data_IF_409734375496
#
_entry.id   IF_409734375496
#
_cell.length_a   1.000
_cell.length_b   1.000
_cell.length_c   1.000
_cell.angle_alpha   90.00
_cell.angle_beta   90.00
_cell.angle_gamma   90.00
#
_symmetry.space_group_name_H-M   'P 1'
#
loop_
_entity.id
_entity.type
_entity.pdbx_description
1 polymer ?
#
# COMPACT_ATOMS: atom_id res chain seq x y z
N UNK A 1 16.31 -9.72 -7.70
CA UNK A 1 17.03 -8.56 -8.24
C UNK A 1 16.35 -6.95 -7.60
N UNK A 2 17.13 -5.88 -7.72
CA UNK A 2 16.98 -4.76 -6.88
C UNK A 2 16.01 -4.05 -7.92
N UNK A 3 14.94 -3.71 -7.42
CA UNK A 3 14.20 -2.29 -7.70
C UNK A 3 14.67 -1.42 -8.19
N UNK A 4 14.77 -0.43 -9.57
CA UNK A 4 14.48 0.97 -9.53
C UNK A 4 13.95 1.81 -8.88
N UNK A 5 14.87 2.74 -8.07
CA UNK A 5 13.91 3.45 -6.63
C UNK A 5 12.41 3.91 -7.40
N UNK A 6 12.22 4.48 -8.17
CA UNK A 6 10.69 4.85 -9.22
C UNK A 6 9.60 3.74 -8.86
N UNK A 7 10.12 2.35 -8.81
CA UNK A 7 9.56 1.63 -8.56
C UNK A 7 9.68 1.01 -6.65
N UNK A 8 10.48 1.01 -6.24
CA UNK A 8 10.50 1.01 -4.70
C UNK A 8 9.81 1.69 -3.81
N UNK A 9 9.22 1.35 -2.46
CA UNK A 9 8.42 2.20 -1.70
C UNK A 9 9.66 3.30 -1.12
N UNK A 10 9.18 4.62 -1.25
CA UNK A 10 9.82 5.44 -0.18
C UNK A 10 9.95 5.07 1.10
N UNK A 11 10.98 4.44 1.68
CA UNK A 11 10.42 4.22 2.65
C UNK A 11 11.25 5.63 3.70
N UNK A 12 12.47 6.16 2.97
CA UNK A 12 13.03 7.06 3.39
C UNK A 12 12.51 8.64 4.02
N UNK A 13 11.36 8.44 2.94
CA UNK A 13 10.06 9.68 3.49
C UNK A 13 8.91 9.06 4.41
N UNK A 14 8.85 7.80 4.37
CA UNK A 14 8.10 7.02 5.40
C UNK A 14 8.41 7.19 6.88
N UNK A 15 9.40 6.97 6.92
CA UNK A 15 10.31 6.93 8.37
C UNK A 15 10.17 8.56 9.20
N UNK A 16 10.90 9.37 7.63
CA UNK A 16 10.53 10.78 8.58
C UNK A 16 9.32 11.25 8.86
N UNK A 17 8.34 11.04 8.09
CA UNK A 17 6.97 11.51 8.40
C UNK A 17 6.00 10.87 9.67
N UNK A 18 6.34 9.54 10.10
CA UNK A 18 5.75 8.43 10.64
C UNK A 18 5.68 8.74 12.03
N UNK A 19 6.72 9.33 13.04
CA UNK A 19 6.74 9.36 13.92
C UNK A 19 5.54 10.56 14.27
N UNK A 20 5.44 11.67 13.45
CA UNK A 20 4.66 12.50 14.02
C UNK A 20 3.35 12.68 13.95
N UNK A 21 2.88 11.29 12.48
CA UNK A 21 1.78 10.86 12.26
C UNK A 21 0.91 10.45 13.35
N UNK A 22 1.86 9.45 13.55
CA UNK A 22 1.92 8.40 14.89
C UNK A 22 0.98 9.48 15.79
N UNK A 23 1.74 10.27 16.77
CA UNK A 23 1.52 10.80 17.65
C UNK A 23 0.29 12.01 17.09
N UNK A 24 0.18 12.25 16.07
CA UNK A 24 -1.88 13.04 15.60
C UNK A 24 -2.45 12.38 15.79
N UNK A 25 -2.22 11.04 15.41
CA UNK A 25 -3.86 9.81 15.44
C UNK A 25 -3.87 9.70 16.86
N UNK A 26 -2.74 9.55 17.73
CA UNK A 26 -2.82 8.97 18.78
C UNK A 26 -3.47 10.33 20.12
N UNK A 27 -2.81 11.52 19.90
CA UNK A 27 -3.46 12.66 20.40
C UNK A 27 -4.88 12.59 20.12
N UNK A 28 -5.27 12.32 19.04
CA UNK A 28 -6.44 12.22 18.15
C UNK A 28 -7.81 11.50 19.18
N UNK A 29 -6.99 10.39 19.48
CA UNK A 29 -7.26 9.48 20.53
C UNK A 29 -7.63 9.89 21.88
N UNK A 30 -6.78 9.67 22.01
CA UNK A 30 -6.77 10.48 23.67
C UNK A 30 -7.90 11.79 23.71
N UNK A 31 -7.66 12.78 23.02
CA UNK A 31 -8.55 13.99 22.94
C UNK A 31 -10.15 13.22 22.73
N UNK A 32 -10.48 12.30 22.40
CA UNK A 32 -11.91 11.97 21.63
C UNK A 32 -12.45 11.04 23.23
N UNK A 33 -11.75 10.53 23.83
CA UNK A 33 -11.86 9.48 24.77
C UNK A 33 -12.15 10.53 25.99
N UNK A 34 -11.29 11.87 26.40
CA UNK A 34 -11.63 13.03 27.58
C UNK A 34 -12.68 13.50 27.04
N UNK A 35 -13.36 13.83 25.97
CA UNK A 35 -13.86 15.37 25.44
C UNK A 35 -15.05 15.02 24.76
N UNK A 36 -14.99 14.17 23.97
CA UNK A 36 -15.81 13.86 22.69
C UNK A 36 -15.51 14.66 21.22
N UNK A 37 -16.43 14.03 20.11
CA UNK A 37 -16.04 14.95 19.02
C UNK A 37 -17.21 15.02 17.87
N UNK A 38 -18.34 15.53 18.78
CA UNK A 38 -19.59 14.72 17.87
C UNK A 38 -19.99 15.87 16.74
N UNK A 39 -19.23 17.13 16.81
CA UNK A 39 -19.13 17.93 15.91
C UNK A 39 -18.43 17.85 14.59
N UNK A 40 -17.42 16.65 14.91
CA UNK A 40 -16.00 16.41 13.66
C UNK A 40 -15.11 17.34 13.80
N UNK A 41 -15.25 18.11 14.80
CA UNK A 41 -14.18 19.81 14.55
C UNK A 41 -12.86 19.03 14.86
N UNK A 42 -12.25 18.54 15.68
CA UNK A 42 -10.90 17.63 16.14
C UNK A 42 -10.49 16.70 14.98
N UNK A 43 -11.49 15.66 14.26
CA UNK A 43 -11.68 14.85 13.33
C UNK A 43 -10.76 15.69 12.16
N UNK A 44 -11.27 17.06 12.15
CA UNK A 44 -11.11 17.29 10.74
C UNK A 44 -9.83 18.40 10.45
N UNK A 45 -9.55 18.85 11.78
CA UNK A 45 -8.21 19.48 12.25
C UNK A 45 -6.90 18.64 11.74
N UNK A 46 -7.30 16.87 12.45
CA UNK A 46 -6.30 16.22 12.33
C UNK A 46 -6.16 15.96 10.56
N UNK A 47 -7.41 15.38 9.68
CA UNK A 47 -7.61 15.88 8.89
C UNK A 47 -6.61 16.52 7.39
N UNK A 48 -7.18 17.90 8.22
CA UNK A 48 -6.24 18.79 7.17
C UNK A 48 -4.64 18.99 7.64
N UNK A 49 -4.29 18.67 8.51
CA UNK A 49 -3.19 18.49 9.39
C UNK A 49 -2.58 17.41 8.39
N UNK A 50 -2.70 15.80 8.42
CA UNK A 50 -2.37 14.80 7.71
C UNK A 50 -2.27 15.06 6.17
N UNK A 51 -3.35 15.67 5.73
CA UNK A 51 -3.34 16.29 4.18
C UNK A 51 -2.35 17.46 3.97
N UNK A 52 -1.92 18.22 4.59
CA UNK A 52 -0.81 19.66 4.37
C UNK A 52 0.63 18.68 4.66
N UNK A 53 0.95 17.67 5.48
CA UNK A 53 1.90 17.08 5.87
C UNK A 53 2.16 16.07 4.78
N UNK A 54 1.50 15.29 3.94
CA UNK A 54 1.41 14.09 3.04
C UNK A 54 1.31 14.62 1.25
N UNK A 55 0.43 15.87 1.64
CA UNK A 55 -0.62 15.76 0.02
C UNK A 55 -1.78 14.50 -0.15
N UNK A 56 -2.17 13.86 0.81
CA UNK A 56 -3.05 12.59 0.01
C UNK A 56 -4.42 13.20 0.74
N UNK A 57 -5.47 12.60 -0.43
CA UNK A 57 -6.49 12.73 0.13
C UNK A 57 -6.83 12.08 1.35
N UNK A 58 -7.90 12.42 2.16
CA UNK A 58 -7.45 12.19 3.72
C UNK A 58 -8.77 11.12 4.07
N UNK A 59 -9.91 11.24 2.45
CA UNK A 59 -10.77 10.64 3.05
C UNK A 59 -10.66 8.86 2.69
N UNK A 60 -9.64 8.47 2.35
CA UNK A 60 -9.38 6.92 1.61
C UNK A 60 -8.66 6.34 3.35
N UNK A 61 -8.93 6.92 4.09
CA UNK A 61 -8.43 6.50 5.50
C UNK A 61 -9.17 6.49 6.61
N UNK A 62 -9.35 5.47 7.26
CA UNK A 62 -10.74 5.46 8.25
C UNK A 62 -9.82 5.99 9.64
N UNK A 63 -9.56 8.04 9.93
CA UNK A 63 -9.02 8.31 11.24
C UNK A 63 -9.98 8.17 12.45
N UNK A 64 -10.83 7.64 12.08
CA UNK A 64 -12.21 7.48 13.06
C UNK A 64 -12.01 6.07 14.22
N UNK A 65 -11.92 4.62 13.11
CA UNK A 65 -11.92 3.41 14.07
C UNK A 65 -11.30 2.56 13.25
N UNK A 66 -9.78 3.04 13.25
CA UNK A 66 -8.61 2.88 13.16
C UNK A 66 -8.25 1.17 14.00
N UNK A 67 -8.83 1.44 15.01
CA UNK A 67 -8.83 0.54 16.32
C UNK A 67 -9.59 -1.07 15.26
N UNK A 68 -10.66 -1.29 14.75
CA UNK A 68 -11.52 -2.03 14.46
C UNK A 68 -10.82 -2.37 12.99
N UNK A 69 -9.36 -1.80 12.64
CA UNK A 69 -8.61 -2.39 11.39
C UNK A 69 -7.30 -2.66 12.18
N UNK A 70 -6.21 -2.26 11.85
CA UNK A 70 -5.02 -2.58 11.66
C UNK A 70 -4.08 -2.20 13.06
N UNK A 71 -4.91 -1.01 13.70
CA UNK A 71 -4.19 -0.13 14.40
C UNK A 71 -3.87 1.04 14.00
N UNK A 72 -3.18 1.82 14.73
CA UNK A 72 -2.49 3.64 14.68
C UNK A 72 -1.46 3.12 14.00
N UNK A 73 -0.60 1.93 14.25
CA UNK A 73 0.82 2.08 13.78
C UNK A 73 0.90 1.64 12.07
N UNK A 74 -0.27 1.26 11.94
CA UNK A 74 -0.23 0.65 10.70
C UNK A 74 -1.06 1.84 9.61
N UNK A 75 -2.21 2.65 10.25
CA UNK A 75 -2.86 3.48 9.77
C UNK A 75 -1.43 4.65 9.61
N UNK A 76 -0.68 4.84 10.41
CA UNK A 76 0.19 6.00 10.56
C UNK A 76 1.45 6.07 9.51
N UNK A 77 1.64 4.50 9.27
CA UNK A 77 2.44 4.02 8.18
C UNK A 77 1.79 4.37 6.57
N UNK A 78 0.37 4.10 6.19
CA UNK A 78 -0.23 4.14 5.07
C UNK A 78 -0.22 5.60 5.09
N UNK A 79 -0.32 6.44 5.71
CA UNK A 79 -0.30 7.83 5.67
C UNK A 79 1.08 8.42 5.66
N UNK A 80 1.69 7.69 6.08
CA UNK A 80 3.35 8.32 6.07
C UNK A 80 4.08 7.74 4.61
N UNK A 81 3.60 7.01 3.92
CA UNK A 81 4.43 6.28 2.55
C UNK A 81 3.87 7.14 1.62
N UNK A 82 4.75 7.48 0.48
CA UNK A 82 3.96 8.33 -0.40
C UNK A 82 3.59 6.79 -1.79
N UNK A 83 2.48 7.80 -2.18
CA UNK A 83 1.88 7.11 -3.07
C UNK A 83 2.83 6.56 -4.27
N UNK A 84 2.58 5.15 -5.25
CA UNK A 84 3.33 4.94 -6.18
C UNK A 84 3.25 5.88 -7.26
N UNK A 85 4.22 6.06 -8.03
CA UNK A 85 4.32 7.18 -9.55
C UNK A 85 3.83 5.97 -10.73
N UNK A 86 3.44 6.59 -11.85
CA UNK A 86 3.31 6.47 -13.14
C UNK A 86 4.60 6.17 -13.59
N UNK A 87 5.03 4.70 -13.98
CA UNK A 87 6.70 4.63 -14.59
C UNK A 87 6.66 3.99 -15.94
N UNK A 88 7.23 4.64 -16.89
CA UNK A 88 7.44 3.79 -18.19
C UNK A 88 8.38 2.80 -17.63
N UNK A 89 8.14 2.27 -19.27
CA UNK A 89 9.28 0.70 -19.81
C UNK A 89 9.79 -0.17 -18.92
N UNK A 90 8.56 -0.19 -18.21
CA UNK A 90 8.72 -1.10 -16.74
C UNK A 90 9.21 -2.59 -17.48
N UNK A 91 10.45 -3.28 -17.30
CA UNK A 91 10.96 -4.21 -17.91
C UNK A 91 9.82 -5.90 -17.17
N UNK A 92 10.24 -6.97 -17.68
CA UNK A 92 9.37 -7.99 -17.58
C UNK A 92 10.03 -8.50 -16.27
N UNK A 93 11.67 -8.17 -16.07
CA UNK A 93 12.17 -8.76 -15.21
C UNK A 93 11.43 -7.72 -13.80
N UNK A 94 11.05 -6.69 -13.65
CA UNK A 94 10.80 -5.73 -12.91
C UNK A 94 9.81 -6.18 -12.53
N UNK A 95 8.95 -6.31 -13.08
CA UNK A 95 7.55 -7.16 -13.04
C UNK A 95 7.68 -8.19 -12.06
N UNK A 96 8.57 -9.21 -12.17
CA UNK A 96 8.56 -10.66 -11.92
C UNK A 96 8.90 -10.50 -10.40
N UNK A 97 9.72 -9.46 -10.20
CA UNK A 97 10.44 -9.40 -9.11
C UNK A 97 9.17 -8.59 -8.01
N UNK A 98 8.32 -7.51 -8.48
CA UNK A 98 7.31 -7.37 -7.71
C UNK A 98 6.39 -8.66 -7.74
N UNK A 99 6.25 -9.49 -8.26
CA UNK A 99 5.04 -10.39 -8.60
C UNK A 99 5.57 -11.65 -7.08
N UNK A 100 6.97 -11.45 -7.26
CA UNK A 100 8.13 -13.05 -6.41
C UNK A 100 7.45 -12.32 -4.85
N UNK A 101 7.60 -10.55 -4.77
CA UNK A 101 7.81 -10.03 -3.60
C UNK A 101 6.61 -10.10 -2.63
N UNK A 102 4.95 -10.20 -3.68
CA UNK A 102 3.70 -10.40 -3.46
C UNK A 102 3.19 -11.83 -3.40
N UNK A 103 4.39 -12.50 -4.04
CA UNK A 103 3.81 -14.04 -3.50
C UNK A 103 4.09 -14.73 -3.07
N UNK A 104 5.05 -14.21 -2.46
CA UNK A 104 6.41 -14.99 -1.43
C UNK A 104 6.40 -14.24 0.01
N UNK A 105 6.36 -14.94 0.95
CA UNK A 105 6.39 -14.36 2.32
C UNK A 105 7.24 -14.64 2.91
N UNK A 106 8.30 -13.78 3.05
CA UNK A 106 9.40 -12.91 3.80
C UNK A 106 9.29 -12.78 5.18
N UNK A 107 10.01 -13.72 6.00
CA UNK A 107 10.00 -12.87 7.25
C UNK A 107 11.31 -11.78 7.26
N UNK A 108 11.29 -11.00 7.67
CA UNK A 108 12.22 -10.25 7.71
C UNK A 108 12.78 -10.03 9.36
N UNK A 109 14.15 -10.39 9.09
CA UNK A 109 15.24 -11.01 10.29
C UNK A 109 15.40 -9.59 11.37
N UNK A 110 15.06 -8.48 11.01
CA UNK A 110 15.47 -7.16 11.03
C UNK A 110 14.34 -6.09 12.45
N UNK A 111 15.03 -5.59 13.05
CA UNK A 111 14.23 -4.40 13.63
C UNK A 111 14.44 -3.23 12.61
N UNK A 112 14.30 -2.60 11.48
CA UNK A 112 14.20 -2.01 11.28
C UNK A 112 13.18 -1.43 10.79
N UNK A 113 12.29 -0.10 10.42
CA UNK A 113 11.52 0.22 9.91
C UNK A 113 10.83 -0.23 8.39
N UNK A 114 11.80 -0.38 8.05
CA UNK A 114 11.04 -1.06 6.50
C UNK A 114 11.21 -2.61 6.50
N UNK A 115 11.38 -3.54 8.08
CA UNK A 115 11.69 -4.79 7.79
C UNK A 115 9.66 -4.96 8.87
N UNK A 116 9.68 -3.87 9.88
CA UNK A 116 8.39 -3.79 10.65
C UNK A 116 6.92 -3.97 9.33
N UNK A 117 7.75 -2.82 8.30
CA UNK A 117 5.97 -3.03 7.26
C UNK A 117 6.49 -3.42 6.00
N UNK A 118 7.24 -4.19 5.48
CA UNK A 118 7.36 -5.10 4.41
C UNK A 118 6.47 -5.84 4.51
N UNK A 119 5.53 -6.79 5.36
CA UNK A 119 4.41 -7.27 4.69
C UNK A 119 2.96 -6.15 4.39
N UNK A 120 2.95 -5.14 4.68
CA UNK A 120 2.19 -4.63 4.50
C UNK A 120 2.45 -4.22 2.78
N UNK A 121 3.61 -3.88 2.62
CA UNK A 121 4.04 -3.32 1.66
C UNK A 121 3.57 -4.09 0.36
N UNK A 122 4.06 -5.51 0.44
CA UNK A 122 3.18 -6.66 -0.06
C UNK A 122 2.21 -7.44 -0.18
N UNK A 123 1.14 -7.48 0.61
CA UNK A 123 0.47 -8.17 0.19
C UNK A 123 -0.75 -7.11 0.65
N UNK A 124 -2.03 -7.18 1.36
CA UNK A 124 -3.60 -6.98 1.50
C UNK A 124 -3.58 -6.00 -0.09
N UNK A 125 -4.18 -4.58 0.34
CA UNK A 125 -4.52 -3.46 -0.61
C UNK A 125 -2.79 -2.37 -0.92
N UNK A 126 -1.80 -3.04 -0.29
CA UNK A 126 -0.24 -1.85 -0.27
C UNK A 126 -0.13 -1.77 -1.22
N UNK A 127 1.07 -1.30 -0.97
CA UNK A 127 1.98 -0.17 -1.83
C UNK A 127 2.21 -0.88 -3.43
N UNK A 128 2.45 -2.25 -3.79
CA UNK A 128 2.72 -3.41 -5.06
C UNK A 128 1.12 -3.06 -5.48
N UNK A 129 0.39 -3.48 -5.13
CA UNK A 129 -1.14 -3.69 -5.56
C UNK A 129 -1.30 -2.00 -6.12
N UNK A 130 -1.13 -1.22 -5.17
CA UNK A 130 -1.29 0.35 -6.00
C UNK A 130 -0.54 0.94 -7.21
N UNK A 131 1.00 -0.11 -7.28
CA UNK A 131 1.51 0.76 -8.25
C UNK A 131 1.01 -0.48 -9.65
N UNK A 132 0.72 -1.48 -9.52
CA UNK A 132 0.49 -2.82 -10.29
C UNK A 132 -0.97 -2.10 -10.77
N UNK A 133 -2.06 -1.56 -10.25
CA UNK A 133 -3.39 -0.70 -10.84
C UNK A 133 -2.81 0.10 -11.12
N UNK A 134 -1.91 1.14 -11.12
CA UNK A 134 -1.69 2.31 -11.43
C UNK A 134 -1.13 2.04 -13.37
N UNK A 135 0.22 1.10 -13.13
CA UNK A 135 0.73 0.81 -14.41
C UNK A 135 0.95 -0.10 -14.99
N UNK A 136 -0.33 -0.65 -14.97
CA UNK A 136 -0.70 -2.05 -15.65
C UNK A 136 -2.31 -2.17 -15.71
N UNK A 137 -2.50 -1.80 -17.11
CA UNK A 137 -4.48 -1.73 -17.23
C UNK A 137 -4.99 -3.49 -17.44
N UNK A 138 -4.17 -4.23 -17.47
CA UNK A 138 -4.07 -5.76 -16.96
C UNK A 138 -4.20 -6.25 -15.61
N UNK A 139 -4.20 -5.53 -14.90
CA UNK A 139 -4.20 -5.64 -13.16
C UNK A 139 -5.35 -6.00 -12.71
N UNK A 140 -5.66 -6.92 -11.78
CA UNK A 140 -6.61 -7.80 -11.32
C UNK A 140 -6.04 -8.11 -10.02
N UNK A 141 -6.60 -7.99 -9.38
CA UNK A 141 -6.61 -8.74 -7.32
C UNK A 141 -6.84 -10.18 -7.71
N UNK A 142 -7.47 -10.51 -8.49
CA UNK A 142 -7.86 -11.70 -8.66
C UNK A 142 -6.08 -12.93 -8.77
N UNK A 143 -5.27 -12.20 -9.19
CA UNK A 143 -3.85 -12.69 -9.94
C UNK A 143 -3.45 -13.00 -8.76
N UNK A 144 -3.60 -12.17 -7.48
CA UNK A 144 -2.65 -12.73 -5.87
C UNK A 144 -3.95 -13.60 -4.87
N UNK A 145 -5.11 -13.72 -5.31
CA UNK A 145 -6.08 -14.61 -4.37
C UNK A 145 -6.23 -15.67 -4.79
N UNK A 146 -6.78 -16.49 -4.53
CA UNK A 146 -7.24 -17.86 -4.39
C UNK A 146 -8.75 -17.73 -4.96
N UNK A 147 -8.85 -18.44 -6.57
CA UNK A 147 -9.57 -18.35 -7.23
C UNK A 147 -10.32 -19.90 -7.47
N UNK A 148 -11.40 -20.01 -7.90
CA UNK A 148 -11.88 -21.06 -8.52
C UNK A 148 -12.28 -21.08 -9.91
N UNK A 149 -12.11 -22.45 -10.39
CA UNK A 149 -12.56 -22.99 -12.18
C UNK A 149 -14.40 -22.99 -11.81
N UNK A 150 -14.24 -23.09 -13.43
CA UNK A 150 -15.78 -23.46 -14.19
C UNK A 150 -16.63 -24.99 -12.99
N UNK A 151 -15.37 -25.76 -12.38
CA UNK A 151 -16.01 -26.79 -11.80
C UNK A 151 -16.12 -26.55 -10.08
N UNK A 152 -15.49 -25.28 -9.87
CA UNK A 152 -15.67 -25.02 -8.28
C UNK A 152 -14.43 -25.54 -7.62
N UNK A 153 -13.70 -25.95 -8.25
CA UNK A 153 -12.05 -26.65 -7.60
C UNK A 153 -11.21 -24.99 -7.16
N UNK A 154 -10.73 -25.23 -6.32
CA UNK A 154 -9.92 -23.49 -5.86
C UNK A 154 -8.24 -24.51 -6.56
N UNK A 155 -7.69 -22.72 -7.08
CA UNK A 155 -6.97 -22.89 -7.44
C UNK A 155 -5.93 -21.29 -7.48
N UNK A 156 -4.85 -20.94 -7.60
CA UNK A 156 -4.09 -19.68 -7.23
C UNK A 156 -3.31 -19.84 -8.30
N UNK A 157 -3.03 -18.68 -9.08
CA UNK A 157 -2.09 -18.62 -9.97
C UNK A 157 -0.81 -18.33 -9.27
N UNK A 158 0.14 -19.28 -10.44
CA UNK A 158 1.64 -19.07 -9.90
C UNK A 158 2.17 -17.79 -9.99
N UNK A 159 3.54 -17.64 -9.70
CA UNK A 159 4.17 -15.91 -10.28
C UNK A 159 4.48 -16.09 -11.71
N UNK A 160 4.78 -16.87 -12.09
CA UNK A 160 4.83 -16.96 -13.58
C UNK A 160 3.95 -16.38 -14.36
N UNK A 161 1.93 -17.12 -14.17
CA UNK A 161 1.80 -17.35 -14.33
C UNK A 161 0.99 -15.72 -14.27
N UNK A 162 0.78 -15.02 -13.48
CA UNK A 162 0.26 -13.79 -12.32
C UNK A 162 0.95 -12.84 -13.32
N UNK A 163 2.92 -13.13 -13.56
CA UNK A 163 3.72 -12.17 -14.45
C UNK A 163 3.48 -12.03 -16.20
N UNK A 164 2.64 -13.26 -16.54
CA UNK A 164 2.50 -13.29 -17.94
C UNK A 164 1.11 -12.55 -18.00
N UNK A 165 0.32 -13.20 -17.31
CA UNK A 165 -1.08 -12.18 -17.36
C UNK A 165 -0.72 -10.17 -16.99
N UNK A 166 -0.09 -10.12 -16.38
CA UNK A 166 0.18 -8.71 -16.15
C UNK A 166 0.83 -8.17 -16.92
N UNK A 167 1.78 -9.03 -17.63
CA UNK A 167 2.76 -8.13 -18.89
C UNK A 167 1.91 -8.31 -20.28
N UNK A 168 1.41 -9.42 -20.41
CA UNK A 168 0.03 -9.24 -21.90
C UNK A 168 1.15 -9.28 -22.70
N UNK A 169 2.07 -9.86 -22.90
CA UNK A 169 3.29 -9.65 -23.82
C UNK A 169 3.46 -8.90 -24.56
N UNK A 170 3.67 -7.84 -23.67
CA UNK A 170 4.70 -6.42 -23.68
C UNK A 170 3.40 -5.44 -23.61
N UNK A 171 2.63 -5.71 -23.87
CA UNK A 171 1.14 -4.45 -24.03
C UNK A 171 0.74 -4.52 -22.57
N UNK A 172 0.88 -3.74 -21.63
CA UNK A 172 0.60 -3.42 -20.45
C UNK A 172 0.33 -2.56 -19.73
N UNK A 173 0.97 -1.68 -20.43
CA UNK A 173 0.55 0.12 -20.47
C UNK A 173 -0.65 0.72 -20.73
N UNK A 174 -1.46 1.44 -20.31
CA UNK A 174 -2.20 2.25 -20.48
C UNK A 174 -1.51 3.63 -21.39
N UNK A 175 -1.84 3.84 -22.70
CA UNK A 175 -1.71 5.27 -23.37
C UNK A 175 -1.67 6.49 -22.61
N UNK A 176 -0.65 6.80 -22.17
CA UNK A 176 -0.35 8.23 -21.69
C UNK A 176 -1.31 9.01 -22.26
N UNK A 177 -2.50 9.80 -21.43
CA UNK A 177 -3.23 11.05 -22.06
C UNK A 177 -2.46 12.25 -21.04
#
# INVERSE_FOLDING_TARGET
MELRKEIEPDYDTAEKRYPEILKLILQYTDYCDENGDEDHTAYKKLEHQLHEMTGKDMSQFNLWEWWEADGAENLAFDIALPEPETVRDITKNELTEIVRRMKTFEISDGESFKSMFYSRICFGNGYYHQFLKLNFKTYDLRLFQQNKDKKGNYFEYSQEETTEKLWNSGDYQTDFK
#
